data_IF_875080062079
#
_entry.id   IF_875080062079
#
_cell.length_a   1.000
_cell.length_b   1.000
_cell.length_c   1.000
_cell.angle_alpha   90.00
_cell.angle_beta   90.00
_cell.angle_gamma   90.00
#
_symmetry.space_group_name_H-M   'P 1'
#
loop_
_entity.id
_entity.type
_entity.pdbx_description
1 polymer ?
#
# COMPACT_ATOMS: atom_id res chain seq x y z
N UNK A 1 69.68 -44.69 -19.51
CA UNK A 1 69.54 -43.20 -18.44
C UNK A 1 67.88 -43.02 -19.37
N UNK A 2 66.86 -43.26 -18.65
CA UNK A 2 65.85 -43.15 -18.70
C UNK A 2 65.07 -41.98 -17.94
N UNK A 3 65.17 -40.81 -18.29
CA UNK A 3 64.46 -39.88 -17.48
C UNK A 3 62.87 -40.08 -17.62
N UNK A 4 62.05 -39.99 -16.43
CA UNK A 4 60.97 -40.04 -16.18
C UNK A 4 60.38 -38.16 -15.67
N UNK A 5 59.45 -38.00 -16.59
CA UNK A 5 58.65 -36.94 -16.34
C UNK A 5 57.53 -36.73 -15.59
N UNK A 6 57.63 -36.06 -14.14
CA UNK A 6 56.62 -35.96 -13.40
C UNK A 6 55.21 -35.10 -13.87
N UNK A 7 54.02 -35.34 -13.98
CA UNK A 7 52.85 -34.94 -14.16
C UNK A 7 52.36 -33.94 -13.58
N UNK A 8 52.99 -32.42 -13.78
CA UNK A 8 52.10 -31.18 -12.88
C UNK A 8 50.47 -31.32 -12.70
N UNK A 9 49.92 -31.53 -11.84
CA UNK A 9 48.65 -31.67 -11.69
C UNK A 9 47.77 -30.18 -10.95
N UNK A 10 47.59 -29.60 -11.86
CA UNK A 10 46.72 -28.38 -12.12
C UNK A 10 45.61 -28.43 -10.83
N UNK A 11 45.80 -28.12 -10.08
CA UNK A 11 44.46 -28.24 -8.99
C UNK A 11 43.92 -26.78 -9.09
N UNK A 12 42.62 -26.70 -9.64
CA UNK A 12 41.74 -25.47 -9.48
C UNK A 12 41.32 -25.39 -8.41
N UNK A 13 41.68 -24.25 -7.58
CA UNK A 13 40.82 -24.24 -6.61
C UNK A 13 39.50 -23.62 -6.69
N UNK A 14 38.58 -24.01 -6.96
CA UNK A 14 37.28 -22.78 -6.89
C UNK A 14 37.08 -22.15 -5.40
N UNK A 15 37.30 -21.15 -5.54
CA UNK A 15 36.76 -19.98 -4.71
C UNK A 15 35.17 -19.93 -4.45
N UNK A 16 34.79 -20.05 -3.57
CA UNK A 16 33.71 -19.47 -3.06
C UNK A 16 32.99 -18.40 -3.39
N UNK A 17 32.12 -18.23 -4.86
CA UNK A 17 31.57 -17.02 -5.06
C UNK A 17 30.91 -16.41 -4.18
N UNK A 18 31.10 -15.48 -3.22
CA UNK A 18 30.98 -14.34 -2.42
C UNK A 18 29.21 -14.14 -2.82
N UNK A 19 28.04 -14.82 -2.61
CA UNK A 19 26.75 -14.29 -2.85
C UNK A 19 26.76 -13.12 -2.25
N UNK A 20 26.43 -12.05 -3.33
CA UNK A 20 26.29 -10.28 -2.60
C UNK A 20 24.88 -10.70 -1.48
N UNK A 21 24.40 -10.15 -0.53
CA UNK A 21 23.24 -9.78 0.01
C UNK A 21 22.54 -8.95 -1.23
N UNK A 22 21.34 -10.16 -1.70
CA UNK A 22 20.38 -8.88 -2.20
C UNK A 22 19.74 -7.63 -1.69
N UNK A 23 20.16 -7.09 -2.33
CA UNK A 23 19.98 -5.41 -2.41
C UNK A 23 17.87 -5.28 -1.91
N UNK A 24 17.68 -6.01 -0.82
CA UNK A 24 15.96 -6.03 -0.77
C UNK A 24 16.32 -4.04 -0.10
N UNK A 25 15.26 -3.34 -0.91
CA UNK A 25 15.24 -2.24 -0.56
C UNK A 25 14.77 -1.57 1.10
N UNK A 26 15.29 -1.32 1.43
CA UNK A 26 14.48 -0.77 3.09
C UNK A 26 13.90 -0.32 2.75
N UNK A 27 12.60 -0.06 3.58
CA UNK A 27 11.31 0.08 4.10
C UNK A 27 11.54 1.63 4.84
N UNK A 28 10.87 2.60 4.20
CA UNK A 28 10.57 3.77 4.65
C UNK A 28 9.30 4.35 5.11
N UNK A 29 9.68 4.84 6.18
CA UNK A 29 8.47 5.82 6.90
C UNK A 29 7.90 6.50 6.12
N UNK A 30 6.29 6.28 5.67
CA UNK A 30 5.55 7.36 4.63
C UNK A 30 4.95 8.42 5.74
N UNK A 31 4.75 8.17 7.32
CA UNK A 31 4.33 8.68 8.03
C UNK A 31 5.63 8.72 9.23
N UNK A 32 5.92 10.12 9.72
CA UNK A 32 6.86 10.05 11.29
C UNK A 32 6.30 9.98 11.97
N UNK A 33 5.05 10.40 12.44
CA UNK A 33 4.71 9.76 13.94
C UNK A 33 4.58 10.86 14.41
N UNK A 34 4.32 12.22 13.72
CA UNK A 34 4.69 13.52 14.75
C UNK A 34 3.98 14.60 13.94
N UNK A 35 3.76 14.43 12.72
CA UNK A 35 3.41 15.97 11.27
C UNK A 35 2.80 15.38 10.40
N UNK A 36 2.41 15.81 9.53
CA UNK A 36 1.99 15.92 8.32
C UNK A 36 3.44 16.08 7.10
N UNK A 37 4.39 16.45 7.62
CA UNK A 37 5.06 16.58 6.56
C UNK A 37 5.78 15.50 5.59
N UNK A 38 5.71 16.13 4.39
CA UNK A 38 5.53 14.83 3.31
C UNK A 38 3.92 14.51 2.69
N UNK A 39 3.42 14.99 3.48
CA UNK A 39 1.30 14.85 2.98
C UNK A 39 1.10 16.26 2.20
N UNK A 40 0.10 16.19 1.37
CA UNK A 40 -0.77 17.54 1.30
C UNK A 40 -2.92 17.01 1.10
N UNK A 41 -3.22 17.89 1.88
CA UNK A 41 -4.42 17.56 2.23
C UNK A 41 -4.92 18.31 0.86
N UNK A 42 -6.31 17.37 0.73
CA UNK A 42 -7.37 18.34 -0.64
C UNK A 42 -9.19 17.38 0.18
N UNK A 43 -9.49 18.86 -0.05
CA UNK A 43 -10.93 18.82 0.62
C UNK A 43 -11.38 19.79 1.32
N UNK A 44 -12.24 19.85 2.74
CA UNK A 44 -12.58 20.33 3.32
C UNK A 44 -12.50 19.52 4.75
N UNK A 45 -11.98 17.89 4.84
CA UNK A 45 -12.08 17.15 5.79
C UNK A 45 -11.17 17.34 6.71
N UNK A 46 -11.01 17.11 7.95
CA UNK A 46 -9.75 17.49 8.91
C UNK A 46 -9.02 16.30 9.10
N UNK A 47 -7.52 17.01 8.82
CA UNK A 47 -6.59 15.47 9.09
C UNK A 47 -5.62 16.20 9.99
N UNK A 48 -5.13 15.24 10.98
CA UNK A 48 -4.40 15.98 12.38
C UNK A 48 -3.54 14.73 12.64
N UNK A 49 -2.74 14.77 13.19
CA UNK A 49 -1.97 13.75 14.38
C UNK A 49 -2.05 14.09 15.72
N UNK A 50 -2.57 12.80 16.07
CA UNK A 50 -2.96 12.26 17.33
C UNK A 50 -2.04 11.09 17.85
N UNK A 51 -1.48 11.38 18.97
CA UNK A 51 -1.39 10.29 19.74
C UNK A 51 -0.30 9.49 18.75
N UNK A 52 0.18 10.34 17.67
CA UNK A 52 1.15 8.83 16.47
C UNK A 52 0.71 8.64 15.65
N UNK A 53 -1.03 9.18 15.49
CA UNK A 53 -1.33 8.20 14.54
C UNK A 53 -2.00 9.88 13.52
N UNK A 54 -2.20 9.76 12.26
CA UNK A 54 -2.89 10.04 11.79
C UNK A 54 -4.47 9.87 11.80
N UNK A 55 -5.09 10.93 12.30
CA UNK A 55 -6.47 11.22 12.27
C UNK A 55 -6.99 12.03 11.07
N UNK A 56 -8.09 11.16 10.34
CA UNK A 56 -8.89 11.65 9.62
C UNK A 56 -10.93 12.12 10.27
N UNK A 57 -10.93 13.22 10.11
CA UNK A 57 -12.47 13.05 10.35
C UNK A 57 -12.94 13.83 9.65
N UNK A 58 -14.52 13.37 9.31
CA UNK A 58 -15.60 13.42 8.52
C UNK A 58 -16.20 14.78 8.78
N UNK A 59 -15.81 15.72 8.45
CA UNK A 59 -16.62 17.17 8.79
C UNK A 59 -17.91 17.39 8.20
N UNK A 60 -17.51 17.22 6.47
CA UNK A 60 -18.38 17.29 5.98
C UNK A 60 -18.70 16.50 4.91
N UNK A 61 -20.24 16.64 3.99
CA UNK A 61 -20.41 15.16 3.13
C UNK A 61 -19.94 15.20 1.66
N UNK A 62 -18.37 15.31 1.55
CA UNK A 62 -17.43 15.54 0.77
C UNK A 62 -16.87 14.43 0.78
N UNK A 63 -15.81 14.25 -0.48
CA UNK A 63 -14.49 13.52 -0.02
C UNK A 63 -13.63 14.26 0.57
N UNK A 64 -12.68 13.63 1.37
CA UNK A 64 -11.32 14.45 1.47
C UNK A 64 -10.36 13.06 1.69
N UNK A 65 -8.71 14.04 1.07
CA UNK A 65 -7.92 13.06 0.71
C UNK A 65 -6.66 13.71 1.49
N UNK A 66 -5.94 12.94 1.85
CA UNK A 66 -4.53 13.18 2.46
C UNK A 66 -3.71 12.15 1.54
N UNK A 67 -2.84 13.31 0.91
CA UNK A 67 -1.90 12.38 -0.14
C UNK A 67 -0.61 12.58 -0.09
N UNK A 68 0.49 11.92 -0.51
CA UNK A 68 1.99 12.15 -0.73
C UNK A 68 2.48 13.05 -2.01
N UNK A 69 2.90 13.69 -0.91
CA UNK A 69 3.86 14.86 -1.84
C UNK A 69 4.93 14.58 -2.86
N UNK A 70 4.81 13.02 -3.15
CA UNK A 70 6.15 12.33 -4.26
C UNK A 70 5.22 11.18 -4.54
N UNK A 71 5.34 10.89 -5.81
CA UNK A 71 4.53 9.77 -6.91
C UNK A 71 5.39 8.40 -6.07
N UNK A 72 5.00 7.32 -6.67
CA UNK A 72 5.42 5.79 -6.76
C UNK A 72 5.43 5.37 -7.59
N UNK A 73 5.73 4.25 -8.15
CA UNK A 73 5.89 3.30 -9.22
C UNK A 73 5.70 2.20 -8.93
N UNK A 74 6.17 1.07 -8.81
CA UNK A 74 6.55 -0.07 -7.73
C UNK A 74 6.62 -0.48 -6.51
N UNK A 75 6.14 -0.92 -5.84
CA UNK A 75 6.19 -0.63 -4.37
C UNK A 75 5.14 -1.83 -4.06
N UNK A 76 5.95 -2.02 -2.60
CA UNK A 76 5.10 -2.56 -1.39
C UNK A 76 5.18 -1.60 0.07
N UNK A 77 4.04 -1.30 0.08
CA UNK A 77 2.80 -0.41 1.29
C UNK A 77 2.27 -1.53 2.34
N UNK A 78 2.55 -1.03 3.27
CA UNK A 78 1.89 -1.95 5.48
C UNK A 78 1.27 -0.36 5.49
N UNK A 79 0.42 -0.05 6.38
CA UNK A 79 -0.56 0.69 6.95
C UNK A 79 -0.95 -0.38 8.39
N UNK A 80 -1.52 0.35 9.17
CA UNK A 80 -2.59 -0.32 10.05
C UNK A 80 -3.73 1.43 9.95
N UNK A 81 -4.86 0.53 10.17
CA UNK A 81 -6.14 1.15 9.98
C UNK A 81 -7.18 0.98 11.36
N UNK A 82 -7.77 2.16 11.94
CA UNK A 82 -8.68 1.34 12.48
C UNK A 82 -10.05 2.71 11.73
N UNK A 83 -11.49 2.12 12.46
CA UNK A 83 -12.45 3.35 12.23
C UNK A 83 -13.00 3.07 13.15
N UNK A 84 -13.74 4.69 13.49
CA UNK A 84 -14.59 5.02 14.69
C UNK A 84 -15.99 5.06 13.83
N UNK A 85 -16.62 4.76 14.34
CA UNK A 85 -18.32 5.29 13.08
C UNK A 85 -18.60 4.54 12.08
N UNK A 86 -19.34 4.80 11.49
CA UNK A 86 -20.13 4.43 9.89
C UNK A 86 -18.73 4.70 8.85
N UNK A 87 -17.85 5.33 8.96
CA UNK A 87 -17.02 5.92 7.64
C UNK A 87 -16.24 4.74 6.73
N UNK A 88 -16.55 5.22 5.38
CA UNK A 88 -15.72 4.68 4.49
C UNK A 88 -14.18 4.94 3.90
N UNK A 89 -13.22 4.82 4.24
CA UNK A 89 -11.85 4.96 3.56
C UNK A 89 -11.67 4.03 2.72
N UNK A 90 -10.36 4.10 2.21
CA UNK A 90 -9.50 3.59 1.46
C UNK A 90 -8.03 4.03 1.02
N UNK A 91 -7.05 3.38 0.92
CA UNK A 91 -5.53 4.47 0.40
C UNK A 91 -5.26 3.68 -1.23
N UNK A 92 -4.96 5.12 -1.52
CA UNK A 92 -5.49 4.92 -3.01
C UNK A 92 -3.53 4.60 -3.52
N UNK A 93 -3.64 4.52 -4.66
CA UNK A 93 -2.24 4.38 -5.77
C UNK A 93 -2.37 5.07 -7.12
N UNK A 94 -0.87 4.97 -7.80
CA UNK A 94 -0.70 5.55 -8.79
C UNK A 94 -2.26 6.36 -9.34
N UNK A 95 -2.53 7.56 -8.38
CA UNK A 95 -3.31 8.49 -8.17
C UNK A 95 -2.63 9.77 -8.63
N UNK A 96 -4.02 10.76 -9.69
CA UNK A 96 -3.76 12.13 -9.75
C UNK A 96 -5.39 12.72 -9.04
N UNK A 97 -4.97 14.10 -8.34
CA UNK A 97 -5.89 14.60 -7.97
C UNK A 97 -6.20 15.90 -8.52
N UNK A 98 -7.03 16.30 -8.63
CA UNK A 98 -7.66 17.96 -8.62
C UNK A 98 -8.42 18.36 -8.18
N UNK A 99 -8.15 19.03 -7.01
CA UNK A 99 -9.37 19.15 -5.85
C UNK A 99 -9.93 17.91 -5.03
N UNK A 100 -11.39 17.58 -4.70
CA UNK A 100 -11.39 16.08 -4.79
C UNK A 100 -11.72 15.56 -5.86
N UNK A 101 -11.34 15.37 -6.78
CA UNK A 101 -11.74 14.75 -7.77
C UNK A 101 -10.21 13.85 -8.06
N UNK A 102 -10.15 12.48 -7.69
CA UNK A 102 -9.05 11.50 -7.61
C UNK A 102 -9.18 10.73 -8.96
N UNK A 103 -8.55 10.52 -9.14
CA UNK A 103 -8.38 9.42 -10.50
C UNK A 103 -6.76 8.24 -10.34
N UNK A 104 -7.40 6.97 -10.01
CA UNK A 104 -6.20 5.86 -9.38
C UNK A 104 -6.95 4.80 -8.95
N UNK A 105 -6.20 3.83 -8.73
CA UNK A 105 -6.83 2.81 -7.81
C UNK A 105 -6.73 2.46 -6.85
N UNK A 106 -7.59 2.45 -6.02
CA UNK A 106 -7.81 2.06 -4.45
C UNK A 106 -7.69 0.97 -4.06
N UNK A 107 -7.50 0.73 -3.18
CA UNK A 107 -7.12 -0.79 -1.77
C UNK A 107 -8.21 -0.04 -0.83
N UNK A 108 -9.17 -0.63 -0.81
CA UNK A 108 -10.47 -0.56 -0.11
C UNK A 108 -9.94 -0.76 1.13
N UNK A 109 -10.46 0.03 1.90
CA UNK A 109 -10.37 0.25 3.15
C UNK A 109 -11.68 0.69 3.79
N UNK A 110 -12.79 -0.18 4.25
CA UNK A 110 -13.70 -0.12 4.99
C UNK A 110 -13.79 -1.10 6.43
N UNK A 111 -13.98 0.13 7.83
CA UNK A 111 -13.84 -1.22 8.87
C UNK A 111 -14.77 -1.70 9.05
N UNK A 112 -16.03 -1.42 8.35
CA UNK A 112 -17.47 -2.55 8.29
C UNK A 112 -17.29 -3.55 7.53
N UNK A 113 -17.90 -4.82 8.45
CA UNK A 113 -17.80 -6.38 7.70
C UNK A 113 -18.60 -6.07 5.96
N UNK A 114 -18.00 -6.84 4.86
CA UNK A 114 -19.10 -6.82 4.09
C UNK A 114 -19.02 -6.22 3.17
N UNK A 115 -17.89 -4.76 3.16
CA UNK A 115 -17.68 -3.84 2.36
C UNK A 115 -16.56 -3.87 1.30
N UNK A 116 -15.71 -5.30 1.43
CA UNK A 116 -14.65 -5.84 0.55
C UNK A 116 -13.19 -4.76 0.87
N UNK A 117 -12.66 -4.90 2.04
CA UNK A 117 -11.75 -4.04 2.12
C UNK A 117 -10.59 -5.06 1.90
N UNK A 118 -9.47 -4.30 1.34
CA UNK A 118 -8.43 -5.32 0.91
C UNK A 118 -8.88 -5.19 -0.78
N UNK A 119 -10.38 -5.28 -1.37
CA UNK A 119 -10.71 -5.33 -2.88
C UNK A 119 -9.74 -3.75 -3.43
N UNK A 120 -10.07 -4.00 -5.00
CA UNK A 120 -9.32 -3.42 -6.04
C UNK A 120 -10.47 -2.58 -6.49
N UNK A 121 -10.18 -0.98 -6.65
CA UNK A 121 -11.57 0.00 -7.12
C UNK A 121 -10.64 0.82 -7.89
N UNK A 122 -11.55 1.25 -9.22
CA UNK A 122 -10.87 2.25 -10.17
C UNK A 122 -11.86 3.17 -9.98
N UNK A 123 -10.99 4.71 -9.49
CA UNK A 123 -12.06 5.67 -9.61
C UNK A 123 -11.83 6.43 -10.91
N UNK A 124 -12.97 7.06 -10.97
CA UNK A 124 -12.58 7.38 -12.40
C UNK A 124 -12.59 6.92 -13.63
N UNK A 125 -13.36 5.96 -13.49
CA UNK A 125 -12.77 4.66 -14.09
C UNK A 125 -13.97 3.30 -14.27
N UNK A 126 -13.16 1.95 -14.26
CA UNK A 126 -13.84 0.86 -14.24
C UNK A 126 -14.90 1.14 -13.33
N UNK A 127 -14.55 1.02 -11.69
CA UNK A 127 -15.07 1.01 -10.81
C UNK A 127 -14.39 -0.76 -9.98
N UNK A 128 -15.07 -1.54 -9.45
CA UNK A 128 -14.73 -2.72 -9.16
C UNK A 128 -13.79 -3.45 -10.13
N UNK A 129 -12.52 -3.51 -9.61
CA UNK A 129 -11.38 -4.64 -10.44
C UNK A 129 -11.63 -6.14 -9.72
N UNK A 130 -11.61 -5.91 -8.32
CA UNK A 130 -11.71 -7.18 -8.24
C UNK A 130 -12.13 -6.89 -6.56
N UNK A 131 -13.03 -7.94 -5.71
CA UNK A 131 -13.31 -7.74 -4.62
C UNK A 131 -12.57 -9.05 -3.75
N UNK A 132 -12.44 -9.20 -2.81
CA UNK A 132 -11.55 -10.17 -2.06
C UNK A 132 -12.55 -11.20 -2.18
N UNK A 133 -12.02 -12.76 -1.82
CA UNK A 133 -12.71 -13.96 -2.03
C UNK A 133 -12.93 -14.03 -0.18
N UNK A 134 -14.20 -14.98 0.06
CA UNK A 134 -14.48 -15.03 1.13
C UNK A 134 -13.67 -15.03 2.82
N UNK A 135 -12.34 -15.75 2.79
CA UNK A 135 -11.35 -15.13 3.37
C UNK A 135 -11.06 -14.04 3.59
N UNK A 136 -10.53 -13.47 2.80
CA UNK A 136 -10.60 -11.76 2.48
C UNK A 136 -11.26 -11.41 3.14
N UNK A 137 -12.78 -11.43 3.10
CA UNK A 137 -13.95 -10.72 3.35
C UNK A 137 -14.05 -11.26 5.27
N UNK A 138 -13.60 -12.21 5.68
CA UNK A 138 -13.56 -12.78 7.02
C UNK A 138 -12.39 -11.95 7.98
N UNK A 139 -11.42 -11.87 7.28
CA UNK A 139 -9.56 -11.12 8.10
C UNK A 139 -10.35 -9.77 8.60
N UNK A 140 -11.36 -9.38 8.58
CA UNK A 140 -11.69 -7.94 8.92
C UNK A 140 -12.11 -8.04 10.53
N UNK A 141 -11.62 -7.29 11.33
CA UNK A 141 -11.87 -7.29 12.83
C UNK A 141 -12.36 -5.84 13.34
N UNK A 142 -13.84 -5.95 12.97
CA UNK A 142 -14.49 -4.44 13.22
C UNK A 142 -13.97 -3.93 14.28
N UNK A 143 -13.51 -2.86 14.47
CA UNK A 143 -13.51 -1.51 15.77
C UNK A 143 -12.34 -1.76 16.51
N UNK A 144 -11.22 -2.92 15.56
CA UNK A 144 -9.68 -2.88 16.01
C UNK A 144 -9.09 -2.79 15.09
N UNK A 145 -7.71 -2.22 15.67
CA UNK A 145 -6.38 -2.24 14.46
C UNK A 145 -6.34 -3.55 13.58
N UNK A 146 -6.37 -3.12 12.01
CA UNK A 146 -6.26 -4.00 11.70
C UNK A 146 -4.59 -3.36 10.48
N UNK A 147 -4.19 -4.59 10.28
CA UNK A 147 -2.90 -4.35 9.25
C UNK A 147 -3.68 -4.86 8.01
N UNK A 148 -3.49 -3.65 7.11
CA UNK A 148 -3.34 -3.70 5.49
C UNK A 148 -2.08 -3.60 4.80
N UNK A 149 -1.37 -4.54 3.90
CA UNK A 149 -0.49 -4.32 3.01
C UNK A 149 -0.71 -4.67 1.93
N UNK A 150 0.06 -4.22 0.61
CA UNK A 150 -0.40 -4.56 -0.53
C UNK A 150 0.94 -4.34 -1.72
N UNK A 151 1.42 -5.13 -2.33
CA UNK A 151 2.02 -4.90 -3.36
C UNK A 151 1.85 -4.44 -4.20
N UNK A 152 2.62 -3.44 -5.40
CA UNK A 152 2.20 -2.75 -6.71
C UNK A 152 3.71 -3.13 -7.40
N UNK A 153 3.58 -3.72 -8.90
CA UNK A 153 4.39 -4.42 -9.47
C UNK A 153 3.83 -4.83 -10.72
N UNK A 154 4.44 -3.50 -11.37
CA UNK A 154 3.33 -3.56 -13.12
C UNK A 154 2.17 -3.32 -12.98
N UNK A 155 1.20 -4.08 -13.80
CA UNK A 155 0.21 -4.26 -13.56
C UNK A 155 -0.43 -5.36 -12.86
N UNK A 156 0.50 -5.85 -11.91
CA UNK A 156 0.05 -6.99 -10.62
C UNK A 156 0.05 -6.07 -9.37
N UNK A 157 -1.29 -6.53 -8.71
CA UNK A 157 -1.36 -6.05 -7.21
C UNK A 157 -1.61 -7.13 -6.39
N UNK A 158 -0.82 -7.48 -5.62
CA UNK A 158 -1.64 -8.47 -3.93
C UNK A 158 -1.93 -7.68 -3.09
N UNK A 159 -3.11 -8.07 -2.08
CA UNK A 159 -3.61 -7.17 -1.20
C UNK A 159 -3.48 -8.62 0.34
N UNK A 160 -3.27 -7.96 1.15
CA UNK A 160 -3.04 -8.91 2.36
C UNK A 160 -3.72 -8.12 3.51
N UNK A 161 -4.44 -8.33 4.23
CA UNK A 161 -5.52 -8.07 5.85
C UNK A 161 -5.55 -9.26 6.78
N UNK A 162 -4.54 -7.87 7.66
CA UNK A 162 -4.67 -9.40 8.75
C UNK A 162 -3.76 -10.80 8.54
N UNK A 163 -2.86 -10.43 7.46
CA UNK A 163 -1.79 -11.52 7.09
C UNK A 163 -2.73 -12.64 6.36
N UNK A 164 -4.17 -12.30 5.91
CA UNK A 164 -4.87 -13.32 4.84
C UNK A 164 -4.49 -12.70 3.76
N UNK A 165 -4.60 -13.03 2.62
CA UNK A 165 -4.46 -12.88 1.49
C UNK A 165 -6.13 -12.36 0.56
N UNK A 166 -6.20 -11.24 0.61
CA UNK A 166 -7.55 -10.67 0.06
C UNK A 166 -7.77 -10.68 -1.32
N UNK A 167 -6.33 -10.41 -2.00
CA UNK A 167 -6.80 -10.47 -3.78
C UNK A 167 -5.21 -10.83 -4.25
N UNK A 168 -5.37 -11.10 -5.18
CA UNK A 168 -4.07 -11.39 -6.01
C UNK A 168 -4.59 -11.08 -7.32
N UNK A 169 -4.49 -10.16 -8.75
CA UNK A 169 -5.16 -9.54 -9.18
C UNK A 169 -3.77 -9.17 -10.28
N UNK A 170 -3.78 -9.31 -11.41
CA UNK A 170 -3.10 -8.91 -12.60
C UNK A 170 -3.69 -8.35 -13.51
N UNK A 171 -4.02 -6.92 -13.55
CA UNK A 171 -4.84 -6.11 -14.46
C UNK A 171 -4.51 -5.75 -16.11
N UNK A 172 -5.59 -6.78 -16.76
CA UNK A 172 -5.36 -7.40 -18.11
C UNK A 172 -5.21 -5.72 -19.02
N UNK A 173 -5.51 -4.26 -18.33
CA UNK A 173 -5.86 -3.63 -18.82
C UNK A 173 -5.57 -2.25 -18.42
N UNK A 174 -4.48 -2.06 -17.58
CA UNK A 174 -4.20 -1.18 -16.70
C UNK A 174 -3.78 0.87 -17.57
N UNK A 175 -4.66 1.40 -16.18
CA UNK A 175 -4.62 2.52 -16.99
C UNK A 175 -3.22 3.88 -16.15
N UNK A 176 -3.08 2.96 -15.25
CA UNK A 176 -2.86 4.09 -14.16
C UNK A 176 -1.14 3.20 -13.81
N UNK A 177 0.43 3.97 -13.70
CA UNK A 177 1.35 3.07 -13.89
C UNK A 177 2.49 3.90 -13.01
N UNK A 178 2.12 5.11 -11.83
CA UNK A 178 2.53 6.34 -11.43
C UNK A 178 1.85 6.90 -10.88
N UNK A 179 1.89 7.63 -9.70
CA UNK A 179 1.20 8.42 -9.20
C UNK A 179 1.16 8.86 -7.47
N UNK A 180 1.11 9.07 -6.91
CA UNK A 180 0.46 9.72 -5.72
C UNK A 180 0.13 8.56 -4.66
N UNK A 181 0.25 8.33 -3.39
CA UNK A 181 -0.32 7.27 -2.35
C UNK A 181 -1.40 8.45 -1.66
N UNK A 182 -2.38 8.19 -1.52
CA UNK A 182 -3.48 8.65 -0.96
C UNK A 182 -4.58 7.89 -0.05
N UNK A 183 -4.33 8.50 1.83
CA UNK A 183 -5.76 8.10 2.37
C UNK A 183 -6.59 8.95 2.19
N UNK A 184 -7.74 8.34 2.21
CA UNK A 184 -9.33 8.81 1.57
C UNK A 184 -10.48 8.60 3.27
N UNK A 185 -11.21 10.04 3.18
CA UNK A 185 -12.64 10.20 3.97
C UNK A 185 -13.35 9.92 2.48
N UNK A 186 -14.01 8.79 3.10
CA UNK A 186 -15.50 8.99 1.71
C UNK A 186 -16.68 9.99 2.04
N UNK A 187 -17.08 10.60 0.90
CA UNK A 187 -18.26 10.85 0.83
C UNK A 187 -19.34 10.47 2.21
N UNK A 188 -20.27 10.99 2.92
CA UNK A 188 -21.55 10.64 3.61
C UNK A 188 -21.59 11.14 4.95
N UNK A 189 -20.08 11.85 5.13
CA UNK A 189 -19.81 12.83 5.98
C UNK A 189 -20.03 11.83 7.96
N UNK A 190 -19.88 11.09 8.28
CA UNK A 190 -20.05 10.68 9.60
C UNK A 190 -18.89 9.69 9.64
N UNK A 191 -18.17 9.58 10.81
CA UNK A 191 -16.82 8.63 10.73
C UNK A 191 -15.35 9.16 10.83
N UNK A 192 -14.85 8.87 11.58
CA UNK A 192 -13.48 8.63 12.20
C UNK A 192 -12.40 7.56 11.54
N UNK A 193 -11.35 8.10 10.84
CA UNK A 193 -10.38 7.22 10.23
C UNK A 193 -9.04 7.50 11.01
N UNK A 194 -8.34 6.48 11.67
CA UNK A 194 -6.84 6.07 11.99
C UNK A 194 -5.94 5.84 11.04
N UNK A 195 -5.03 6.14 11.08
CA UNK A 195 -3.91 5.52 10.43
C UNK A 195 -2.73 5.83 11.33
N UNK A 196 -1.30 4.52 11.14
CA UNK A 196 -0.49 4.52 11.66
C UNK A 196 0.50 3.32 11.03
N UNK A 197 1.55 3.24 11.18
CA UNK A 197 2.71 2.34 11.03
C UNK A 197 2.54 2.10 8.79
N UNK A 198 2.95 3.67 8.76
CA UNK A 198 2.47 3.88 7.08
C UNK A 198 4.41 3.48 6.79
N UNK A 199 4.27 2.56 5.94
CA UNK A 199 5.46 2.56 5.56
C UNK A 199 5.88 1.87 4.25
N UNK A 200 6.66 1.99 3.30
CA UNK A 200 6.60 1.37 2.16
C UNK A 200 8.10 1.48 1.50
N UNK A 201 8.27 0.52 0.60
CA UNK A 201 9.17 -0.33 0.09
C UNK A 201 9.36 -0.14 -1.56
N UNK A 202 9.93 0.83 -2.21
CA UNK A 202 10.05 0.93 -3.51
C UNK A 202 11.30 0.09 -4.17
N UNK A 203 10.36 -0.57 -5.25
CA UNK A 203 10.76 -2.00 -6.09
C UNK A 203 11.51 -1.66 -6.99
N UNK A 204 12.16 -2.43 -8.15
CA UNK A 204 12.97 -2.31 -9.12
C UNK A 204 12.12 -3.52 -10.03
#
# INVERSE_FOLDING_TARGET
>A
MKRFGIPFLLVWLLMPQSVQPEDNPAWVALFNGRDLTGWQEHGQEKWTVEDGEILGEALTRKYGYLATTRTYKNFELRAKFKGEGTGNSGIFYHSTLQGVDIKGVQVEVDPNPGRHTGGLYESGGRGWLVKPGPAGEAALKPGEWNDISFSVLGNRVVTFLNGVRAVDYKDPAPRYFDGVIALQLHSGGEGKMRFKDLYIREIE
#
